data_IF_122650927802
#
_entry.id   IF_122650927802
#
_cell.length_a   1.000
_cell.length_b   1.000
_cell.length_c   1.000
_cell.angle_alpha   90.00
_cell.angle_beta   90.00
_cell.angle_gamma   90.00
#
_symmetry.space_group_name_H-M   'P 1'
#
loop_
_entity.id
_entity.type
_entity.pdbx_description
1 polymer ?
#
# COMPACT_ATOMS: atom_id res chain seq x y z
N UNK A 1 22.95 -70.68 -22.71
CA UNK A 1 21.71 -70.83 -22.79
C UNK A 1 21.54 -69.01 -22.16
N UNK A 2 21.31 -67.70 -23.15
CA UNK A 2 21.82 -66.43 -22.26
C UNK A 2 20.67 -66.34 -21.16
N UNK A 3 20.96 -66.01 -20.11
CA UNK A 3 20.04 -65.96 -18.97
C UNK A 3 18.62 -64.72 -19.53
N UNK A 4 17.35 -64.67 -20.18
CA UNK A 4 16.74 -63.71 -20.07
C UNK A 4 15.92 -63.42 -18.97
N UNK A 5 16.39 -64.01 -17.76
CA UNK A 5 15.68 -64.05 -16.48
C UNK A 5 16.04 -62.38 -15.97
N UNK A 6 17.23 -61.78 -16.86
CA UNK A 6 18.34 -60.76 -16.62
C UNK A 6 16.65 -59.51 -17.24
N UNK A 7 16.18 -59.63 -18.28
CA UNK A 7 15.66 -58.54 -18.75
C UNK A 7 14.17 -58.59 -18.15
N UNK A 8 13.57 -59.33 -17.33
CA UNK A 8 12.09 -59.31 -17.09
C UNK A 8 12.61 -58.30 -15.66
N UNK A 9 12.72 -57.93 -14.49
CA UNK A 9 12.95 -56.63 -13.99
C UNK A 9 13.20 -55.61 -14.45
N UNK A 10 14.36 -55.56 -15.68
CA UNK A 10 13.46 -54.05 -16.36
C UNK A 10 12.25 -53.74 -17.31
N UNK A 11 12.09 -54.83 -17.67
CA UNK A 11 10.72 -55.22 -18.13
C UNK A 11 9.55 -54.60 -17.00
N UNK A 12 9.60 -55.06 -15.51
CA UNK A 12 8.43 -55.34 -15.13
C UNK A 12 8.62 -53.43 -14.93
N UNK A 13 9.56 -53.08 -14.39
CA UNK A 13 10.00 -51.29 -14.33
C UNK A 13 9.07 -50.48 -15.43
N UNK A 14 9.42 -50.90 -16.58
CA UNK A 14 9.22 -50.59 -17.51
C UNK A 14 7.42 -50.44 -17.78
N UNK A 15 6.90 -51.53 -17.66
CA UNK A 15 5.78 -51.98 -17.92
C UNK A 15 4.84 -51.13 -16.77
N UNK A 16 5.31 -51.28 -15.24
CA UNK A 16 4.64 -50.73 -13.82
C UNK A 16 4.86 -49.17 -14.14
N UNK A 17 5.52 -48.58 -14.50
CA UNK A 17 6.11 -47.06 -14.95
C UNK A 17 5.13 -46.83 -16.22
N UNK A 18 4.87 -47.24 -16.97
CA UNK A 18 3.95 -46.73 -17.65
C UNK A 18 2.45 -47.14 -17.63
N UNK A 19 2.01 -47.86 -16.93
CA UNK A 19 1.13 -48.40 -15.87
C UNK A 19 0.28 -47.21 -15.27
N UNK A 20 1.52 -46.88 -14.52
CA UNK A 20 1.28 -45.43 -13.64
C UNK A 20 0.90 -44.65 -14.29
N UNK A 21 1.73 -44.26 -15.48
CA UNK A 21 1.39 -43.00 -16.18
C UNK A 21 -0.11 -43.16 -17.10
N UNK A 22 -0.12 -44.44 -17.70
CA UNK A 22 -1.34 -44.94 -18.10
C UNK A 22 -3.09 -43.92 -17.20
N UNK A 23 -2.83 -44.93 -16.18
CA UNK A 23 -3.67 -44.62 -14.84
C UNK A 23 -4.13 -42.59 -14.50
N UNK A 24 -3.05 -42.18 -14.75
CA UNK A 24 -3.13 -40.93 -14.41
C UNK A 24 -3.32 -40.83 -12.72
N UNK A 25 -2.50 -41.72 -12.22
CA UNK A 25 -2.36 -41.31 -10.70
C UNK A 25 -1.57 -40.33 -10.07
N UNK A 26 -2.22 -39.37 -10.17
CA UNK A 26 -1.71 -38.45 -9.40
C UNK A 26 -1.16 -37.87 -7.98
N UNK A 27 -1.69 -39.21 -7.16
CA UNK A 27 -1.85 -39.34 -6.11
C UNK A 27 -0.04 -39.13 -5.65
N UNK A 28 0.14 -38.11 -4.60
CA UNK A 28 1.57 -38.22 -4.34
C UNK A 28 2.29 -39.32 -3.53
N UNK A 29 1.36 -40.65 -2.78
CA UNK A 29 1.59 -41.70 -2.52
C UNK A 29 2.27 -42.63 -3.49
N UNK A 30 1.39 -42.66 -4.59
CA UNK A 30 1.84 -43.91 -5.58
C UNK A 30 2.93 -43.28 -6.24
N UNK A 31 4.01 -41.96 -6.58
CA UNK A 31 4.72 -41.55 -6.91
C UNK A 31 5.74 -41.89 -5.80
N UNK A 32 5.65 -42.40 -4.45
CA UNK A 32 6.78 -42.79 -3.55
C UNK A 32 6.71 -44.35 -3.51
N UNK A 33 5.49 -44.81 -3.18
CA UNK A 33 5.30 -46.32 -3.44
C UNK A 33 6.12 -47.01 -4.90
N UNK A 34 5.74 -46.14 -5.97
CA UNK A 34 7.14 -46.40 -7.46
C UNK A 34 8.23 -46.18 -7.13
N UNK A 35 9.07 -45.38 -6.65
CA UNK A 35 9.99 -45.33 -6.22
C UNK A 35 11.05 -46.19 -5.50
N UNK A 36 9.91 -46.64 -4.32
CA UNK A 36 10.47 -47.81 -3.35
C UNK A 36 10.47 -49.26 -3.83
N UNK A 37 9.31 -48.97 -5.10
CA UNK A 37 9.41 -50.49 -6.07
C UNK A 37 10.52 -50.59 -6.69
N UNK A 38 10.79 -49.36 -7.79
CA UNK A 38 12.11 -49.41 -8.57
C UNK A 38 13.16 -49.78 -7.74
N UNK A 39 13.44 -49.23 -6.89
CA UNK A 39 14.80 -49.44 -5.80
C UNK A 39 14.70 -50.86 -5.03
N UNK A 40 13.45 -51.57 -5.26
CA UNK A 40 13.78 -52.97 -4.53
C UNK A 40 13.99 -54.15 -6.04
N UNK A 41 13.06 -53.67 -6.90
CA UNK A 41 13.00 -54.30 -8.04
C UNK A 41 14.61 -54.34 -8.84
N UNK A 42 15.28 -52.94 -8.73
CA UNK A 42 16.84 -52.82 -9.35
C UNK A 42 17.77 -53.54 -8.14
N UNK A 43 17.35 -53.42 -7.26
CA UNK A 43 18.26 -54.42 -6.04
C UNK A 43 18.07 -55.82 -6.34
N UNK A 44 17.02 -56.11 -6.55
CA UNK A 44 16.79 -57.87 -6.88
C UNK A 44 17.66 -58.01 -8.26
N UNK A 45 17.67 -57.02 -9.03
CA UNK A 45 18.53 -57.34 -10.29
C UNK A 45 19.41 -57.88 -10.05
N UNK A 46 20.27 -56.43 -9.54
CA UNK A 46 21.87 -56.38 -8.93
C UNK A 46 22.15 -57.54 -8.42
N UNK A 47 21.51 -58.23 -7.32
CA UNK A 47 21.97 -59.43 -6.06
C UNK A 47 21.72 -60.75 -7.13
N UNK A 48 20.58 -61.04 -7.36
CA UNK A 48 20.31 -62.49 -8.28
C UNK A 48 20.79 -63.03 -9.87
N UNK A 49 20.57 -61.63 -10.59
CA UNK A 49 20.85 -61.78 -12.30
C UNK A 49 21.37 -61.27 -12.47
N UNK A 50 22.75 -60.51 -11.87
CA UNK A 50 23.81 -59.35 -12.75
C UNK A 50 25.31 -60.94 -12.56
N UNK A 51 25.80 -61.33 -13.69
CA UNK A 51 27.08 -62.32 -13.91
C UNK A 51 27.98 -62.28 -12.76
N UNK A 52 28.57 -62.92 -12.46
CA UNK A 52 30.63 -63.15 -11.75
C UNK A 52 30.84 -62.43 -12.94
N UNK A 53 31.19 -61.18 -12.68
CA UNK A 53 32.34 -60.65 -13.44
C UNK A 53 33.35 -60.53 -12.67
N UNK A 54 34.27 -59.96 -13.07
CA UNK A 54 35.72 -59.57 -12.36
C UNK A 54 35.59 -58.92 -10.74
N UNK A 55 36.31 -58.57 -9.72
CA UNK A 55 36.06 -58.19 -8.82
C UNK A 55 36.13 -56.84 -8.39
N UNK A 56 36.69 -55.87 -9.45
CA UNK A 56 37.06 -54.70 -9.51
C UNK A 56 35.47 -54.12 -10.14
N UNK A 57 34.71 -54.97 -10.99
CA UNK A 57 33.83 -54.45 -11.37
C UNK A 57 32.48 -54.32 -10.67
N UNK A 58 32.40 -55.79 -9.92
CA UNK A 58 31.55 -55.85 -8.99
C UNK A 58 31.51 -54.91 -7.47
N UNK A 59 32.67 -54.34 -7.25
CA UNK A 59 32.59 -53.59 -6.93
C UNK A 59 32.20 -51.82 -6.92
N UNK A 60 32.56 -51.80 -8.51
CA UNK A 60 32.05 -49.82 -9.00
C UNK A 60 30.41 -50.25 -9.02
N UNK A 61 29.86 -51.31 -9.76
CA UNK A 61 28.07 -51.79 -9.47
C UNK A 61 28.02 -51.45 -7.97
N UNK A 62 28.28 -52.21 -7.22
CA UNK A 62 27.74 -52.12 -5.76
C UNK A 62 27.54 -50.62 -5.29
N UNK A 63 28.74 -50.06 -5.40
CA UNK A 63 28.56 -48.88 -5.27
C UNK A 63 27.69 -47.72 -5.75
N UNK A 64 27.35 -47.40 -7.33
CA UNK A 64 26.75 -47.15 -8.34
C UNK A 64 24.98 -47.45 -7.54
N UNK A 65 24.98 -49.06 -7.31
CA UNK A 65 23.30 -49.44 -6.82
C UNK A 65 23.10 -49.02 -5.81
N UNK A 66 24.62 -48.36 -4.71
CA UNK A 66 24.36 -47.50 -3.08
C UNK A 66 23.92 -46.41 -3.47
N UNK A 67 24.87 -46.06 -4.28
CA UNK A 67 24.61 -43.90 -4.50
C UNK A 67 22.93 -43.94 -5.15
N UNK A 68 22.86 -44.46 -6.10
CA UNK A 68 21.37 -44.70 -6.59
C UNK A 68 19.80 -44.85 -5.44
N UNK A 69 20.04 -45.69 -4.80
CA UNK A 69 19.76 -45.92 -3.53
C UNK A 69 19.73 -44.76 -2.66
N UNK A 70 20.67 -44.52 -1.98
CA UNK A 70 20.70 -43.11 -1.35
C UNK A 70 20.06 -42.03 -1.77
N UNK A 71 20.36 -41.91 -3.56
CA UNK A 71 19.58 -40.62 -4.12
C UNK A 71 17.90 -41.22 -3.56
N UNK A 72 17.80 -41.93 -4.09
CA UNK A 72 15.66 -42.47 -3.74
C UNK A 72 15.44 -42.08 -2.75
N UNK A 73 16.43 -42.79 -1.32
CA UNK A 73 15.74 -42.83 -0.31
C UNK A 73 15.77 -41.69 0.15
N UNK A 74 16.68 -40.28 0.01
CA UNK A 74 16.38 -39.05 0.52
C UNK A 74 15.41 -38.10 -0.36
N UNK A 75 15.06 -38.85 -1.80
CA UNK A 75 13.96 -38.11 -2.08
C UNK A 75 12.28 -38.48 -1.77
N UNK A 76 12.02 -39.22 -0.75
CA UNK A 76 10.66 -39.93 -0.11
C UNK A 76 10.85 -39.68 1.41
N UNK A 77 9.67 -40.04 1.99
CA UNK A 77 9.34 -39.24 3.38
C UNK A 77 10.37 -40.16 3.94
N UNK A 78 10.36 -40.02 5.76
CA UNK A 78 11.05 -40.43 6.33
C UNK A 78 10.67 -42.08 6.76
N UNK A 79 9.32 -42.38 6.89
CA UNK A 79 9.12 -43.38 7.10
C UNK A 79 9.09 -44.19 6.38
N UNK A 80 8.70 -43.96 4.98
CA UNK A 80 9.23 -44.68 3.58
C UNK A 80 10.50 -44.93 3.44
N UNK A 81 11.00 -43.82 3.76
CA UNK A 81 12.76 -44.36 3.46
C UNK A 81 13.84 -45.49 4.57
N UNK A 82 13.07 -45.26 5.80
CA UNK A 82 13.22 -46.01 7.10
C UNK A 82 13.19 -47.63 6.63
N UNK A 83 11.50 -48.03 5.74
CA UNK A 83 11.25 -49.37 5.61
C UNK A 83 12.16 -49.58 4.73
N UNK A 84 11.99 -48.68 3.31
CA UNK A 84 13.06 -48.74 2.32
C UNK A 84 14.93 -49.62 2.79
N UNK A 85 15.83 -49.09 3.97
CA UNK A 85 16.76 -48.70 3.99
C UNK A 85 16.41 -50.38 4.66
N UNK A 86 15.69 -50.42 5.90
CA UNK A 86 15.44 -51.88 6.40
C UNK A 86 15.51 -53.00 5.35
N UNK A 87 14.52 -52.69 4.43
CA UNK A 87 14.16 -53.85 3.34
C UNK A 87 15.05 -54.02 2.41
N UNK A 88 16.05 -53.34 2.23
CA UNK A 88 17.37 -53.21 0.91
C UNK A 88 18.48 -54.04 1.83
N UNK A 89 18.41 -53.63 3.39
CA UNK A 89 19.32 -54.47 3.94
C UNK A 89 19.21 -55.78 4.49
N UNK A 90 17.87 -56.39 4.57
CA UNK A 90 17.18 -58.04 4.76
C UNK A 90 17.31 -58.09 3.85
N UNK A 91 17.64 -57.89 2.64
CA UNK A 91 17.33 -58.19 1.16
C UNK A 91 19.05 -58.56 0.99
N UNK A 92 19.67 -57.88 1.48
CA UNK A 92 21.21 -58.08 1.27
C UNK A 92 22.02 -59.19 2.00
N UNK A 93 21.50 -59.08 3.25
CA UNK A 93 21.94 -60.48 4.26
C UNK A 93 21.00 -61.64 3.88
N UNK A 94 19.97 -61.93 3.46
CA UNK A 94 19.68 -62.91 2.88
C UNK A 94 20.38 -63.42 1.63
N UNK A 95 20.70 -62.86 0.89
CA UNK A 95 21.59 -63.05 0.12
C UNK A 95 22.81 -63.39 0.40
N UNK A 96 23.83 -62.57 0.98
CA UNK A 96 24.64 -62.98 1.90
C UNK A 96 25.00 -64.33 2.41
N UNK A 97 23.56 -64.85 3.26
CA UNK A 97 23.43 -66.22 4.23
C UNK A 97 23.46 -66.86 2.79
N UNK A 98 22.79 -67.10 1.61
CA UNK A 98 22.50 -67.75 0.90
C UNK A 98 23.73 -68.28 -0.22
N UNK A 99 24.38 -67.47 -0.71
CA UNK A 99 25.31 -67.76 -1.79
C UNK A 99 26.69 -67.22 -0.71
N UNK A 100 27.51 -67.21 0.54
CA UNK A 100 28.39 -67.49 0.76
C UNK A 100 28.77 -68.50 1.26
N UNK A 101 30.05 -69.17 0.93
CA UNK A 101 30.39 -70.21 1.53
C UNK A 101 30.92 -70.19 3.37
N UNK A 102 31.26 -69.09 3.39
CA UNK A 102 31.24 -68.67 4.95
C UNK A 102 30.40 -67.21 5.83
N UNK A 103 30.08 -67.17 6.95
CA UNK A 103 29.55 -65.81 7.05
C UNK A 103 30.60 -64.98 7.65
N UNK A 104 30.38 -64.09 6.79
CA UNK A 104 31.74 -62.85 8.05
C UNK A 104 30.49 -61.88 8.58
N UNK A 105 30.46 -62.29 9.87
CA UNK A 105 29.36 -61.31 11.11
C UNK A 105 30.27 -60.10 11.36
N UNK A 106 31.80 -60.06 11.17
CA UNK A 106 32.14 -58.61 10.98
C UNK A 106 31.25 -57.58 10.06
N UNK A 107 31.33 -57.98 8.66
CA UNK A 107 30.56 -57.59 7.39
C UNK A 107 29.23 -56.59 7.95
N UNK A 108 28.51 -57.88 8.57
CA UNK A 108 27.15 -58.02 9.20
C UNK A 108 27.04 -56.28 9.82
N UNK A 109 28.12 -56.65 11.11
CA UNK A 109 27.47 -55.53 12.16
C UNK A 109 28.06 -54.65 11.24
N UNK A 110 29.43 -54.38 10.49
CA UNK A 110 29.63 -53.20 9.90
C UNK A 110 28.31 -52.41 9.48
N UNK A 111 28.11 -53.03 8.06
CA UNK A 111 26.45 -52.95 7.66
C UNK A 111 25.46 -52.54 8.23
N UNK A 112 25.03 -53.07 9.57
CA UNK A 112 23.83 -52.86 10.18
C UNK A 112 24.15 -51.14 11.16
N UNK A 113 25.40 -50.83 11.42
CA UNK A 113 25.92 -49.66 11.95
C UNK A 113 25.98 -48.41 10.82
N UNK A 114 26.19 -48.80 9.56
CA UNK A 114 26.36 -47.77 8.69
C UNK A 114 24.94 -47.51 8.21
N UNK A 115 23.65 -48.80 7.64
CA UNK A 115 22.21 -48.25 7.75
C UNK A 115 21.74 -47.54 9.01
N UNK A 116 22.04 -47.78 10.25
CA UNK A 116 21.78 -47.28 11.37
C UNK A 116 22.14 -45.62 11.19
N UNK A 117 23.06 -45.15 10.66
CA UNK A 117 23.72 -44.17 10.55
C UNK A 117 22.93 -43.11 9.05
N UNK A 118 22.89 -43.77 8.44
CA UNK A 118 22.14 -43.36 7.40
C UNK A 118 20.43 -43.29 7.89
N UNK A 119 19.91 -43.67 8.58
CA UNK A 119 18.49 -44.05 9.30
C UNK A 119 18.82 -42.02 9.80
N UNK A 120 19.80 -41.92 10.88
CA UNK A 120 19.82 -41.02 11.12
C UNK A 120 19.80 -39.61 10.85
N UNK A 121 20.82 -40.03 9.24
CA UNK A 121 20.86 -38.43 8.87
C UNK A 121 19.80 -38.28 7.67
N UNK A 122 18.90 -39.46 7.64
CA UNK A 122 17.94 -39.13 6.78
C UNK A 122 16.78 -38.80 7.91
N UNK A 123 16.48 -38.98 8.74
CA UNK A 123 15.71 -38.09 9.73
C UNK A 123 15.79 -36.96 10.22
N UNK A 124 17.47 -36.35 10.35
CA UNK A 124 17.75 -34.70 10.25
C UNK A 124 17.32 -34.03 9.02
N UNK A 125 18.03 -35.00 7.91
CA UNK A 125 17.52 -34.36 6.87
C UNK A 125 15.97 -33.58 6.41
N UNK A 126 15.14 -34.53 6.98
CA UNK A 126 13.37 -34.64 6.69
C UNK A 126 12.83 -33.75 7.83
N UNK A 127 13.68 -33.61 9.20
CA UNK A 127 13.27 -32.86 10.08
C UNK A 127 13.65 -31.01 9.48
N UNK A 128 14.49 -31.08 9.11
CA UNK A 128 15.16 -29.96 8.10
C UNK A 128 14.10 -29.40 7.15
N UNK A 129 14.14 -30.30 6.52
CA UNK A 129 12.58 -29.59 5.58
C UNK A 129 11.62 -28.93 6.23
N UNK A 130 10.89 -30.20 7.01
CA UNK A 130 10.15 -29.87 7.71
C UNK A 130 9.39 -28.58 8.42
N UNK A 131 11.16 -28.49 9.32
CA UNK A 131 11.06 -26.97 9.82
C UNK A 131 11.27 -26.20 8.73
N UNK A 132 12.11 -26.31 7.82
CA UNK A 132 11.77 -25.25 6.74
C UNK A 132 10.37 -24.54 5.94
N UNK A 133 9.80 -25.58 5.87
CA UNK A 133 8.45 -25.95 5.26
C UNK A 133 7.56 -25.21 6.42
N UNK A 134 7.78 -25.28 7.55
CA UNK A 134 6.96 -24.53 8.49
C UNK A 134 7.41 -23.33 8.88
N UNK A 135 8.55 -23.05 8.46
CA UNK A 135 9.08 -21.53 8.84
C UNK A 135 8.18 -21.05 7.51
N UNK A 136 8.27 -21.28 6.42
CA UNK A 136 7.67 -20.95 5.07
C UNK A 136 6.26 -20.67 5.48
N UNK A 137 5.59 -21.60 5.99
CA UNK A 137 3.86 -20.96 6.30
C UNK A 137 3.50 -20.53 7.34
N UNK A 138 4.46 -20.14 8.33
CA UNK A 138 4.57 -19.11 9.29
C UNK A 138 4.77 -17.59 8.45
N UNK A 139 5.58 -17.70 7.64
CA UNK A 139 5.59 -16.60 6.66
C UNK A 139 4.59 -15.96 5.68
N UNK A 140 3.72 -16.80 5.06
CA UNK A 140 2.65 -17.12 4.13
C UNK A 140 1.65 -16.49 5.43
N UNK A 141 1.71 -16.77 6.66
CA UNK A 141 0.48 -16.19 8.12
C UNK A 141 0.56 -14.72 7.81
N UNK A 142 1.90 -14.33 7.89
CA UNK A 142 2.26 -12.65 7.94
C UNK A 142 2.11 -12.00 7.07
N UNK A 143 1.83 -12.51 5.32
CA UNK A 143 1.42 -12.25 4.59
C UNK A 143 -0.20 -12.38 4.42
N UNK A 144 -1.08 -13.12 5.10
CA UNK A 144 -2.32 -12.85 5.21
C UNK A 144 -2.74 -12.30 6.21
N UNK A 145 -1.93 -11.95 7.68
CA UNK A 145 -1.97 -10.91 8.42
C UNK A 145 -2.09 -9.91 7.83
N UNK A 146 -1.22 -9.54 7.14
CA UNK A 146 -1.17 -7.56 6.46
C UNK A 146 -2.67 -7.41 5.30
N UNK A 147 -2.58 -8.43 4.94
CA UNK A 147 -4.04 -8.43 4.06
C UNK A 147 -5.04 -8.03 4.49
N UNK A 148 -5.51 -9.09 6.07
CA UNK A 148 -6.51 -8.65 7.01
C UNK A 148 -6.68 -7.26 7.60
N UNK A 149 -5.34 -7.10 7.87
CA UNK A 149 -5.16 -5.44 8.64
C UNK A 149 -5.36 -4.62 7.64
N UNK A 150 -5.00 -4.86 6.53
CA UNK A 150 -4.89 -3.72 5.37
C UNK A 150 -6.62 -3.50 4.43
N UNK A 151 -7.52 -4.35 5.18
CA UNK A 151 -8.89 -4.73 4.40
C UNK A 151 -9.32 -3.50 3.65
N UNK A 152 -9.16 -2.48 4.33
CA UNK A 152 -10.02 -0.99 3.44
C UNK A 152 -8.51 0.09 3.32
N UNK A 153 -7.64 -0.23 3.21
CA UNK A 153 -6.42 0.89 2.40
C UNK A 153 -6.07 0.33 0.91
N UNK A 154 -5.73 0.90 0.20
CA UNK A 154 -5.30 0.55 -1.37
C UNK A 154 -3.95 0.68 -1.20
N UNK A 155 -3.80 -0.82 -1.30
CA UNK A 155 -1.62 -1.01 -1.38
C UNK A 155 -1.43 -1.94 -2.80
N UNK A 156 -0.49 -1.83 -2.61
CA UNK A 156 0.49 -3.43 -3.51
C UNK A 156 1.46 -3.63 -2.48
N UNK A 157 1.27 -4.71 -2.63
CA UNK A 157 2.63 -5.84 -1.79
C UNK A 157 3.38 -6.50 -2.79
N UNK A 158 4.63 -6.33 -2.72
CA UNK A 158 5.25 -7.05 -3.90
C UNK A 158 6.77 -7.75 -2.65
N UNK A 159 6.80 -9.31 -3.62
CA UNK A 159 8.42 -9.75 -2.96
C UNK A 159 9.12 -9.10 -4.08
N UNK A 160 10.60 -9.51 -3.80
CA UNK A 160 11.62 -9.17 -4.22
C UNK A 160 12.25 -10.64 -4.24
N UNK A 161 12.49 -11.51 -5.63
CA UNK A 161 13.06 -12.75 -5.50
C UNK A 161 14.54 -12.45 -5.92
N UNK A 162 15.68 -12.27 -4.79
CA UNK A 162 16.84 -12.25 -4.52
C UNK A 162 17.48 -13.24 -5.73
N UNK A 163 17.19 -14.33 -5.61
CA UNK A 163 17.88 -15.54 -6.58
C UNK A 163 17.79 -14.91 -8.29
N UNK A 164 16.32 -14.18 -9.05
CA UNK A 164 16.31 -14.01 -10.12
C UNK A 164 16.53 -12.32 -10.22
N UNK A 165 16.65 -11.95 -9.28
CA UNK A 165 17.01 -10.18 -9.60
C UNK A 165 15.53 -9.65 -10.09
N UNK A 166 14.47 -10.27 -9.99
CA UNK A 166 12.76 -10.07 -10.06
C UNK A 166 11.92 -9.86 -8.69
N UNK A 167 10.92 -8.51 -9.16
CA UNK A 167 10.27 -7.99 -8.24
C UNK A 167 8.61 -9.12 -8.79
N UNK A 168 7.82 -9.88 -7.56
CA UNK A 168 6.52 -10.41 -7.77
C UNK A 168 5.78 -10.05 -7.20
N UNK A 169 4.72 -9.55 -7.90
CA UNK A 169 3.08 -8.61 -7.47
C UNK A 169 2.74 -10.12 -6.48
N UNK A 170 2.34 -9.89 -5.06
CA UNK A 170 1.99 -10.50 -4.27
C UNK A 170 0.04 -10.39 -4.49
N UNK A 171 -0.19 -9.26 -4.30
CA UNK A 171 -1.92 -8.89 -4.31
C UNK A 171 -1.35 -7.04 -4.79
N UNK A 172 -2.82 -6.77 -5.49
CA UNK A 172 -2.59 -5.08 -5.16
C UNK A 172 -4.34 -4.88 -5.80
N UNK A 173 -4.21 -4.08 -4.69
CA UNK A 173 -5.84 -3.02 -4.25
C UNK A 173 -5.69 -1.51 -4.94
N UNK A 174 -4.73 -1.32 -5.02
CA UNK A 174 -3.98 -0.08 -5.27
C UNK A 174 -4.96 0.95 -6.35
N UNK A 175 -5.13 0.17 -7.22
CA UNK A 175 -6.19 0.80 -8.32
C UNK A 175 -6.83 -0.05 -8.79
N UNK A 176 -8.10 0.32 -9.41
CA UNK A 176 -8.70 -0.77 -10.37
C UNK A 176 -8.37 -0.79 -11.65
N UNK A 177 -7.50 -0.60 -12.32
CA UNK A 177 -6.73 -0.53 -13.23
C UNK A 177 -5.23 -1.01 -12.95
N UNK A 178 -4.76 -1.36 -11.43
CA UNK A 178 -3.57 -2.20 -11.13
C UNK A 178 -3.76 -3.17 -10.29
N UNK A 179 -4.37 -4.26 -11.13
CA UNK A 179 -4.77 -5.47 -10.17
C UNK A 179 -3.74 -6.85 -10.29
N UNK A 180 -3.61 -6.87 -12.10
CA UNK A 180 -3.03 -7.82 -12.29
C UNK A 180 -1.32 -7.89 -12.06
N UNK A 181 -0.75 -8.99 -12.11
CA UNK A 181 1.08 -8.91 -11.93
C UNK A 181 1.39 -7.92 -13.42
N UNK A 182 1.34 -8.42 -14.16
CA UNK A 182 1.53 -7.49 -15.62
C UNK A 182 1.59 -5.18 -15.27
N UNK A 183 0.43 -5.67 -14.60
CA UNK A 183 0.18 -3.92 -14.66
C UNK A 183 0.72 -3.61 -13.60
N UNK A 184 1.22 -4.06 -12.66
CA UNK A 184 1.53 -3.90 -11.02
C UNK A 184 3.23 -3.77 -11.80
N UNK A 185 3.61 -4.97 -12.50
CA UNK A 185 5.48 -4.35 -12.54
C UNK A 185 5.02 -3.05 -14.13
N UNK A 186 3.99 -2.79 -14.77
CA UNK A 186 4.28 -1.69 -15.59
C UNK A 186 3.87 -0.70 -14.95
N UNK A 187 3.52 -0.65 -13.21
CA UNK A 187 3.33 0.67 -12.77
C UNK A 187 4.62 0.90 -12.59
N UNK A 188 5.67 -0.15 -11.74
CA UNK A 188 6.68 0.05 -11.62
C UNK A 188 7.62 0.54 -12.02
N UNK A 189 7.56 -0.17 -13.33
CA UNK A 189 8.62 0.07 -14.68
C UNK A 189 8.39 1.77 -15.10
N UNK A 190 7.11 2.28 -15.21
CA UNK A 190 6.81 3.64 -16.13
C UNK A 190 7.03 4.60 -14.99
N UNK A 191 6.63 4.52 -13.31
CA UNK A 191 6.12 5.68 -12.71
C UNK A 191 7.55 5.70 -12.08
N UNK A 192 7.68 7.31 -12.17
CA UNK A 192 8.94 7.84 -11.71
C UNK A 192 9.48 8.78 -10.31
N UNK A 193 10.37 8.10 -9.84
CA UNK A 193 10.37 9.20 -9.01
C UNK A 193 12.02 9.77 -9.10
N UNK A 194 11.82 11.11 -9.10
CA UNK A 194 13.35 12.19 -9.63
C UNK A 194 14.14 11.55 -11.22
N UNK A 195 12.93 11.43 -12.16
CA UNK A 195 13.44 10.63 -13.40
C UNK A 195 14.01 9.22 -13.55
N UNK A 196 14.20 8.59 -12.29
CA UNK A 196 14.39 7.36 -11.89
C UNK A 196 13.25 6.56 -12.14
N UNK A 197 13.15 5.06 -12.65
CA UNK A 197 11.60 4.53 -12.17
C UNK A 197 11.34 4.05 -10.73
N UNK A 198 10.50 3.52 -10.39
CA UNK A 198 10.20 3.22 -8.84
C UNK A 198 10.85 1.72 -8.88
N UNK A 199 11.00 0.84 -9.71
CA UNK A 199 11.56 -0.22 -9.78
C UNK A 199 12.87 0.24 -9.53
N UNK A 200 13.67 1.00 -9.89
CA UNK A 200 14.90 1.16 -9.54
C UNK A 200 15.50 2.02 -8.24
N UNK A 201 14.16 2.73 -8.32
CA UNK A 201 14.22 3.75 -6.37
C UNK A 201 14.62 2.71 -5.43
N UNK A 202 13.16 1.66 -6.00
CA UNK A 202 12.94 0.35 -4.76
C UNK A 202 14.00 -0.47 -4.48
N UNK A 203 14.88 -0.49 -5.94
CA UNK A 203 16.18 -1.72 -5.48
C UNK A 203 17.02 -1.26 -5.05
N UNK A 204 17.37 0.61 -5.15
CA UNK A 204 18.76 1.09 -4.28
C UNK A 204 18.41 1.01 -3.11
N UNK A 205 16.79 1.45 -2.62
CA UNK A 205 16.71 1.38 -1.12
C UNK A 205 16.81 0.23 -0.22
N UNK A 206 16.30 -1.40 -1.35
CA UNK A 206 17.05 -2.40 -0.78
C UNK A 206 18.18 -2.86 -0.61
N UNK A 207 19.17 -2.56 -1.54
CA UNK A 207 20.53 -2.54 -1.25
C UNK A 207 21.29 -1.56 -0.09
N UNK A 208 20.52 -0.07 -0.25
CA UNK A 208 20.91 0.20 0.98
C UNK A 208 20.42 -0.32 2.66
N UNK A 209 19.24 -1.01 2.39
CA UNK A 209 18.63 -1.39 3.57
C UNK A 209 19.30 -2.99 3.92
N UNK A 210 19.76 -3.64 2.73
CA UNK A 210 20.75 -4.94 3.55
C UNK A 210 22.19 -4.27 4.09
N UNK A 211 22.69 -3.61 3.44
CA UNK A 211 23.85 -3.05 4.77
C UNK A 211 23.51 -2.63 5.31
N UNK A 212 22.69 -1.70 5.67
CA UNK A 212 22.03 -0.93 7.16
C UNK A 212 21.65 -1.70 8.01
N UNK A 213 21.07 -2.94 8.04
CA UNK A 213 20.02 -3.33 8.62
C UNK A 213 18.90 -2.62 9.28
N UNK A 214 18.48 -1.75 9.11
CA UNK A 214 17.73 -0.32 9.70
C UNK A 214 16.61 -0.44 8.47
N UNK A 215 15.07 -0.98 9.83
CA UNK A 215 13.80 -1.34 8.66
C UNK A 215 13.63 0.68 8.06
N UNK A 216 13.06 0.69 7.10
CA UNK A 216 12.42 1.28 6.47
C UNK A 216 11.37 1.22 6.58
N UNK A 217 10.23 1.92 7.27
CA UNK A 217 8.96 2.10 7.61
C UNK A 217 8.07 3.52 7.15
N UNK A 218 7.66 3.70 6.63
CA UNK A 218 6.79 4.55 5.89
C UNK A 218 7.79 5.38 5.50
N UNK A 219 8.44 5.34 4.83
CA UNK A 219 9.56 6.15 3.99
C UNK A 219 8.49 6.89 2.39
N UNK A 220 8.35 8.05 2.54
CA UNK A 220 7.36 8.62 1.51
C UNK A 220 8.33 9.01 0.10
N UNK A 221 7.56 8.62 -1.34
CA UNK A 221 8.17 8.74 -2.25
C UNK A 221 6.93 10.00 -3.05
N UNK A 222 7.40 10.46 -4.02
CA UNK A 222 6.84 11.75 -4.84
C UNK A 222 7.06 10.86 -5.86
N UNK A 223 5.93 9.91 -6.61
CA UNK A 223 5.91 8.82 -8.06
C UNK A 223 5.05 9.78 -9.13
N UNK A 224 5.78 10.41 -10.09
CA UNK A 224 5.12 10.26 -11.26
C UNK A 224 4.21 9.37 -12.03
N UNK A 225 3.00 9.06 -12.38
CA UNK A 225 2.61 8.32 -12.82
C UNK A 225 1.67 8.77 -13.82
N UNK A 226 0.66 8.58 -14.76
CA UNK A 226 -0.13 8.90 -16.05
C UNK A 226 -0.33 10.48 -15.68
N UNK A 227 1.17 11.63 -16.09
CA UNK A 227 0.71 12.90 -15.69
C UNK A 227 0.27 12.93 -14.46
N UNK A 228 -0.04 11.91 -13.21
CA UNK A 228 -0.18 12.63 -12.17
C UNK A 228 0.63 12.63 -11.14
N UNK A 229 0.99 13.27 -10.31
CA UNK A 229 1.88 12.78 -8.83
C UNK A 229 1.39 12.72 -7.64
N UNK A 230 1.59 11.44 -7.24
CA UNK A 230 1.22 10.85 -6.36
C UNK A 230 2.43 10.60 -5.09
N UNK A 231 1.83 10.73 -3.90
CA UNK A 231 2.42 10.52 -2.93
C UNK A 231 2.40 8.74 -2.45
N UNK A 232 3.30 8.43 -2.40
CA UNK A 232 3.25 6.81 -1.91
C UNK A 232 4.20 6.75 -0.91
N UNK A 233 3.74 6.27 -0.12
CA UNK A 233 4.69 5.63 0.74
C UNK A 233 5.02 3.95 1.19
N UNK A 234 6.08 4.09 1.63
CA UNK A 234 6.33 2.78 1.28
C UNK A 234 6.67 1.89 2.61
N UNK A 235 7.36 0.68 2.82
CA UNK A 235 7.68 0.12 4.15
C UNK A 235 8.06 -1.49 3.30
N UNK A 236 9.93 -1.47 3.73
CA UNK A 236 10.27 -2.81 3.21
C UNK A 236 10.33 -3.67 4.57
N UNK A 237 9.76 -4.82 4.57
CA UNK A 237 9.98 -5.54 5.82
C UNK A 237 10.88 -7.09 5.10
N UNK A 238 11.63 -7.39 6.14
CA UNK A 238 12.66 -8.61 5.84
C UNK A 238 12.20 -9.95 6.27
N UNK A 239 11.36 -10.81 5.47
CA UNK A 239 10.92 -12.54 5.70
C UNK A 239 11.91 -13.72 5.56
N UNK A 240 11.61 -13.97 4.78
CA UNK A 240 12.59 -15.10 3.76
C UNK A 240 13.14 -14.24 2.77
N UNK A 241 12.18 -13.22 1.72
CA UNK A 241 12.36 -12.57 0.91
C UNK A 241 12.35 -11.38 1.31
N UNK A 242 12.70 -10.31 0.68
CA UNK A 242 12.50 -8.35 1.50
C UNK A 242 10.94 -8.38 0.17
N UNK A 243 9.98 -7.83 1.20
CA UNK A 243 8.64 -7.83 1.14
C UNK A 243 8.16 -6.22 1.36
N UNK A 244 8.24 -5.89 0.20
CA UNK A 244 7.73 -4.42 0.21
C UNK A 244 6.20 -3.91 -0.17
N UNK A 245 5.44 -3.30 1.28
CA UNK A 245 4.80 -2.41 1.40
C UNK A 245 4.44 -1.00 0.23
N UNK A 246 3.65 -1.01 -0.80
CA UNK A 246 3.64 0.39 -0.82
C UNK A 246 1.94 0.75 -1.06
N UNK A 247 1.89 1.95 -0.36
CA UNK A 247 0.59 2.41 0.16
C UNK A 247 0.05 4.03 -0.48
N UNK A 248 -0.71 4.66 -1.00
CA UNK A 248 -0.59 5.81 -1.31
C UNK A 248 -1.02 6.46 -0.21
N UNK A 249 -0.80 7.65 0.42
CA UNK A 249 -0.41 8.27 1.06
C UNK A 249 -2.29 8.44 1.44
N UNK A 250 -3.24 7.72 1.86
CA UNK A 250 -4.40 8.54 1.39
C UNK A 250 -5.00 9.69 2.39
N UNK A 251 -4.17 9.87 2.84
CA UNK A 251 -5.08 11.03 3.73
C UNK A 251 -5.71 12.23 3.28
N UNK A 252 -5.68 12.15 1.86
CA UNK A 252 -6.94 12.98 0.63
C UNK A 252 -7.57 12.82 0.11
N UNK A 253 -7.71 11.73 -0.24
CA UNK A 253 -9.33 10.94 -1.07
C UNK A 253 -10.37 10.73 -0.34
N UNK A 254 -9.88 9.86 1.02
CA UNK A 254 -11.30 9.69 2.47
C UNK A 254 -11.45 11.12 3.17
N UNK A 255 -11.07 12.34 2.93
CA UNK A 255 -11.36 13.44 3.15
C UNK A 255 -12.17 14.23 1.96
N UNK A 256 -12.25 13.94 0.74
CA UNK A 256 -13.21 14.43 -0.41
C UNK A 256 -14.29 13.67 -0.28
N UNK A 257 -14.23 12.14 -0.12
CA UNK A 257 -15.33 11.39 0.37
C UNK A 257 -16.11 11.54 1.53
N UNK A 258 -15.74 11.56 3.44
CA UNK A 258 -15.82 12.29 3.84
C UNK A 258 -16.68 13.59 3.88
N UNK A 259 -16.33 14.47 2.86
CA UNK A 259 -16.96 16.05 3.05
C UNK A 259 -17.71 15.66 1.80
N UNK A 260 -17.46 14.77 0.56
CA UNK A 260 -19.06 15.11 -0.09
C UNK A 260 -20.15 14.40 0.08
N UNK A 261 -19.86 13.36 1.33
CA UNK A 261 -20.48 12.96 1.87
C UNK A 261 -20.91 13.77 3.48
N UNK A 262 -20.66 14.60 3.89
CA UNK A 262 -21.04 15.59 4.98
C UNK A 262 -22.30 16.55 3.71
N UNK A 263 -21.89 17.15 2.46
CA UNK A 263 -22.47 17.86 1.93
C UNK A 263 -23.64 16.94 1.14
N UNK A 264 -23.55 16.13 1.15
CA UNK A 264 -24.84 14.93 0.71
C UNK A 264 -25.80 14.80 1.75
N UNK A 265 -25.39 14.59 2.71
CA UNK A 265 -25.82 15.14 4.14
C UNK A 265 -27.18 16.33 4.38
N UNK A 266 -26.08 17.00 3.77
CA UNK A 266 -27.23 18.59 4.51
C UNK A 266 -27.24 18.47 3.25
N UNK A 267 -27.43 18.23 1.82
CA UNK A 267 -28.46 18.24 1.12
C UNK A 267 -29.71 17.74 1.24
N UNK A 268 -29.48 16.68 1.75
CA UNK A 268 -30.89 15.45 2.09
C UNK A 268 -31.60 16.29 3.56
N UNK A 269 -30.84 16.64 4.12
CA UNK A 269 -31.36 17.40 5.41
C UNK A 269 -32.39 18.75 4.72
N UNK A 270 -31.72 19.46 3.75
CA UNK A 270 -32.53 20.57 3.28
C UNK A 270 -33.72 20.28 2.85
N UNK A 271 -33.67 18.91 2.08
CA UNK A 271 -34.69 18.39 1.36
C UNK A 271 -35.87 17.87 2.23
N UNK A 272 -35.27 17.57 3.01
CA UNK A 272 -35.97 16.83 4.33
C UNK A 272 -36.55 17.99 5.13
N UNK A 273 -36.63 18.94 5.21
CA UNK A 273 -36.74 20.22 6.00
C UNK A 273 -38.05 21.14 4.66
N UNK A 274 -37.30 21.14 3.11
CA UNK A 274 -38.67 21.35 2.39
C UNK A 274 -39.67 20.58 2.21
N UNK A 275 -39.01 19.22 2.22
CA UNK A 275 -40.62 18.33 2.34
C UNK A 275 -41.41 18.53 3.48
N UNK A 276 -40.85 18.91 4.86
CA UNK A 276 -41.65 19.04 5.64
C UNK A 276 -42.71 20.59 5.57
N UNK A 277 -42.26 21.49 5.57
CA UNK A 277 -42.50 22.40 4.76
C UNK A 277 -43.99 22.44 4.38
N UNK A 278 -43.43 21.68 3.12
CA UNK A 278 -44.77 21.79 2.33
C UNK A 278 -45.53 20.60 2.36
N UNK A 279 -45.67 19.50 3.19
CA UNK A 279 -46.27 18.22 3.79
C UNK A 279 -46.64 19.05 5.10
N UNK A 280 -46.72 19.52 5.75
CA UNK A 280 -46.62 19.81 7.26
C UNK A 280 -47.71 21.28 7.39
N UNK A 281 -47.79 22.63 6.02
CA UNK A 281 -48.02 23.28 6.36
C UNK A 281 -47.65 24.69 7.38
N UNK A 282 -46.31 23.76 7.92
CA UNK A 282 -45.68 24.98 8.89
C UNK A 282 -45.08 26.00 8.10
N UNK A 283 -45.49 27.43 8.96
CA UNK A 283 -44.89 28.67 8.67
C UNK A 283 -43.54 28.32 8.60
N UNK A 284 -42.73 28.85 7.03
CA UNK A 284 -41.46 28.81 7.06
C UNK A 284 -40.57 29.80 7.45
N UNK A 285 -39.86 29.47 7.80
CA UNK A 285 -38.79 30.33 9.18
C UNK A 285 -37.43 30.37 8.00
N UNK A 286 -38.01 31.95 7.27
CA UNK A 286 -36.79 32.20 6.20
C UNK A 286 -35.34 32.55 6.99
N UNK A 287 -35.39 33.13 7.93
CA UNK A 287 -34.18 33.22 8.54
C UNK A 287 -33.26 31.84 8.75
N UNK A 288 -33.64 30.31 9.68
CA UNK A 288 -33.41 29.19 9.79
C UNK A 288 -32.89 28.63 8.28
N UNK A 289 -33.72 28.78 7.37
CA UNK A 289 -33.46 28.29 5.64
C UNK A 289 -32.61 29.04 5.21
N UNK A 290 -32.05 30.12 5.04
CA UNK A 290 -30.83 30.96 4.94
C UNK A 290 -29.88 30.70 5.81
N UNK A 291 -29.45 30.34 6.89
CA UNK A 291 -28.73 29.89 7.04
C UNK A 291 -28.03 28.25 6.61
N UNK A 292 -29.12 27.53 6.69
CA UNK A 292 -28.82 26.51 6.09
C UNK A 292 -27.92 26.31 4.75
N UNK A 293 -29.10 27.43 3.83
CA UNK A 293 -28.61 27.34 2.56
C UNK A 293 -26.92 28.28 2.68
N UNK A 294 -26.78 29.09 3.19
CA UNK A 294 -25.52 29.68 3.09
C UNK A 294 -24.24 28.96 3.77
N UNK A 295 -24.58 27.98 4.58
CA UNK A 295 -23.66 26.80 5.02
C UNK A 295 -23.50 26.11 3.78
N UNK A 296 -24.48 25.62 3.36
CA UNK A 296 -24.24 24.55 1.74
C UNK A 296 -23.74 25.32 1.05
N UNK A 297 -23.76 26.52 0.78
CA UNK A 297 -23.02 26.95 -0.23
C UNK A 297 -21.61 27.79 -0.07
N UNK A 298 -20.80 28.10 1.03
CA UNK A 298 -20.04 27.73 1.78
C UNK A 298 -19.42 26.83 1.61
N UNK A 299 -19.93 25.57 1.87
CA UNK A 299 -19.36 23.93 1.83
C UNK A 299 -19.27 23.59 0.26
N UNK A 300 -19.85 23.92 -0.80
CA UNK A 300 -19.86 23.65 -1.98
C UNK A 300 -18.19 24.22 -2.84
N UNK A 301 -18.68 25.97 -2.10
CA UNK A 301 -17.40 26.32 -2.82
C UNK A 301 -16.46 26.36 -2.20
N UNK A 302 -15.95 25.71 -0.86
CA UNK A 302 -14.58 25.32 -0.84
C UNK A 302 -14.31 23.75 -1.26
N UNK A 303 -15.33 22.62 -1.33
CA UNK A 303 -15.34 21.76 -2.31
C UNK A 303 -14.42 21.86 -3.85
N UNK A 304 -15.27 22.85 -4.37
CA UNK A 304 -14.98 23.30 -5.75
C UNK A 304 -13.32 24.30 -5.64
N UNK A 305 -13.21 24.54 -4.54
CA UNK A 305 -11.35 25.16 -4.39
C UNK A 305 -10.48 24.20 -4.63
N UNK A 306 -11.02 22.72 -3.85
CA UNK A 306 -10.14 21.69 -4.09
C UNK A 306 -10.21 21.07 -5.03
N UNK A 307 -11.04 21.23 -5.82
CA UNK A 307 -11.04 19.77 -6.96
C UNK A 307 -10.77 20.24 -8.34
N UNK A 308 -10.33 21.40 -8.37
CA UNK A 308 -10.31 22.34 -9.95
C UNK A 308 -8.80 23.26 -10.32
N UNK A 309 -8.17 23.23 -11.01
CA UNK A 309 -6.96 24.28 -11.01
C UNK A 309 -7.08 25.34 -10.82
N UNK A 310 -6.37 25.88 -10.22
CA UNK A 310 -6.21 27.79 -9.53
C UNK A 310 -5.01 28.27 -10.32
N UNK A 311 -6.10 28.99 -11.34
CA UNK A 311 -5.42 30.17 -12.35
C UNK A 311 -5.84 31.16 -12.18
N UNK A 312 -4.55 32.15 -12.09
CA UNK A 312 -4.85 33.60 -11.70
C UNK A 312 -5.73 33.97 -12.91
N UNK A 313 -6.73 34.96 -12.21
CA UNK A 313 -7.52 35.99 -13.24
C UNK A 313 -7.44 37.81 -12.37
N UNK A 314 -7.34 38.21 -13.49
CA UNK A 314 -8.22 39.86 -13.13
C UNK A 314 -9.28 39.88 -13.05
N UNK A 315 -9.79 40.04 -11.70
CA UNK A 315 -11.28 39.92 -11.06
C UNK A 315 -11.80 41.39 -10.91
N UNK A 316 -13.12 42.10 -10.82
CA UNK A 316 -13.04 42.70 -10.64
C UNK A 316 -13.94 42.83 -9.28
N UNK A 317 -13.61 43.72 -8.24
CA UNK A 317 -14.37 43.57 -6.82
C UNK A 317 -15.44 44.09 -6.73
N UNK A 318 -15.95 44.77 -7.63
CA UNK A 318 -17.51 45.19 -7.82
C UNK A 318 -18.30 43.90 -8.08
N UNK A 319 -17.94 43.11 -9.50
CA UNK A 319 -18.75 42.36 -10.01
C UNK A 319 -18.06 41.23 -8.73
N UNK A 320 -17.47 40.83 -8.20
CA UNK A 320 -17.37 39.46 -7.24
C UNK A 320 -18.12 39.59 -5.77
N UNK A 321 -17.73 41.45 -5.54
CA UNK A 321 -19.12 41.88 -4.21
C UNK A 321 -20.42 41.41 -4.49
N UNK A 322 -20.96 41.91 -5.68
CA UNK A 322 -21.93 41.43 -6.42
C UNK A 322 -22.80 40.09 -6.52
N UNK A 323 -21.58 39.47 -6.96
CA UNK A 323 -21.87 37.62 -6.71
C UNK A 323 -22.26 37.66 -5.34
N UNK A 324 -21.30 37.87 -4.39
CA UNK A 324 -21.51 37.26 -2.83
C UNK A 324 -22.79 38.10 -2.28
N UNK A 325 -23.03 39.41 -2.62
CA UNK A 325 -23.99 39.88 -1.89
C UNK A 325 -25.45 38.64 -1.46
N UNK A 326 -25.40 37.82 -2.62
CA UNK A 326 -26.61 37.00 -2.76
C UNK A 326 -26.54 35.64 -1.86
N UNK A 327 -25.17 36.01 -0.99
CA UNK A 327 -25.01 35.18 -0.05
C UNK A 327 -25.34 35.51 1.55
N UNK A 328 -25.14 37.00 1.63
CA UNK A 328 -25.17 37.66 2.55
C UNK A 328 -26.05 38.03 3.54
N UNK A 329 -26.45 38.06 4.94
CA UNK A 329 -27.34 38.29 5.53
C UNK A 329 -28.53 39.50 4.71
N UNK A 330 -29.44 39.29 4.72
CA UNK A 330 -30.38 40.12 3.63
C UNK A 330 -30.43 41.20 4.17
N UNK A 331 -30.36 41.48 5.33
CA UNK A 331 -30.30 43.10 6.33
C UNK A 331 -29.28 43.49 5.58
N UNK A 332 -27.90 43.23 5.41
CA UNK A 332 -26.79 43.32 5.09
C UNK A 332 -27.04 43.85 3.97
N UNK A 333 -26.38 45.41 4.08
CA UNK A 333 -26.17 46.68 2.65
C UNK A 333 -24.50 46.53 2.38
N UNK A 334 -24.14 46.40 1.71
CA UNK A 334 -23.00 46.32 0.81
C UNK A 334 -22.75 47.64 -0.26
N UNK A 335 -21.56 48.37 0.53
CA UNK A 335 -21.50 49.69 -0.40
C UNK A 335 -19.85 49.53 -0.40
N UNK A 336 -19.60 49.72 -2.08
CA UNK A 336 -17.88 49.63 -2.18
C UNK A 336 -18.09 51.54 -2.41
N UNK A 337 -16.95 51.98 -1.72
CA UNK A 337 -16.27 53.31 -1.98
C UNK A 337 -15.11 53.16 -2.43
N UNK A 338 -15.73 54.10 -3.93
CA UNK A 338 -14.50 54.74 -4.78
C UNK A 338 -15.16 53.76 -5.96
N UNK A 339 -13.79 54.12 -7.01
CA UNK A 339 -13.66 53.40 -8.37
C UNK A 339 -13.60 52.06 -8.05
N UNK A 340 -14.11 51.01 -9.36
CA UNK A 340 -14.23 49.64 -9.50
C UNK A 340 -12.83 49.33 -9.45
N UNK A 341 -12.61 48.32 -8.53
CA UNK A 341 -10.71 47.54 -8.31
C UNK A 341 -10.90 46.67 -9.10
N UNK A 342 -9.77 46.47 -9.71
CA UNK A 342 -8.72 45.66 -10.38
C UNK A 342 -8.16 44.44 -9.85
N UNK A 343 -8.04 43.44 -8.96
CA UNK A 343 -7.58 42.40 -8.72
C UNK A 343 -7.08 41.42 -9.37
N UNK A 344 -5.55 41.47 -9.66
CA UNK A 344 -4.76 40.57 -9.98
C UNK A 344 -4.83 39.04 -8.84
N UNK A 345 -6.00 37.90 -9.02
CA UNK A 345 -6.27 36.99 -7.68
C UNK A 345 -6.09 35.48 -8.27
N UNK A 346 -6.88 34.67 -7.43
CA UNK A 346 -7.51 33.52 -8.14
C UNK A 346 -8.86 33.64 -7.48
N UNK A 347 -9.56 33.58 -8.14
CA UNK A 347 -11.50 34.42 -8.14
C UNK A 347 -12.14 33.22 -7.00
N UNK A 348 -11.87 31.74 -7.14
CA UNK A 348 -12.28 31.42 -6.14
C UNK A 348 -11.82 31.28 -5.27
N UNK A 349 -10.41 31.52 -4.52
CA UNK A 349 -10.26 31.94 -2.92
C UNK A 349 -10.94 33.08 -2.60
N UNK A 350 -10.41 34.36 -3.44
CA UNK A 350 -11.10 35.53 -2.83
C UNK A 350 -12.00 35.38 -2.65
N UNK A 351 -13.35 34.81 -3.73
CA UNK A 351 -14.33 34.85 -3.36
C UNK A 351 -14.98 34.49 -2.04
N UNK A 352 -14.36 33.14 -1.43
CA UNK A 352 -14.24 32.19 -0.09
C UNK A 352 -13.96 32.67 0.59
N UNK A 353 -12.96 34.01 0.66
CA UNK A 353 -12.62 34.61 1.69
C UNK A 353 -13.49 35.74 2.25
N UNK A 354 -14.32 36.66 1.01
CA UNK A 354 -15.23 37.21 1.03
C UNK A 354 -16.36 36.72 1.46
N UNK A 355 -16.68 35.53 1.18
CA UNK A 355 -17.84 34.80 1.48
C UNK A 355 -18.02 34.69 3.03
N UNK A 356 -16.71 34.34 3.80
CA UNK A 356 -16.63 33.89 5.10
C UNK A 356 -16.60 35.19 6.00
N UNK A 357 -16.23 36.57 5.79
CA UNK A 357 -15.79 37.73 6.24
C UNK A 357 -16.94 38.42 6.08
N UNK A 358 -17.96 38.07 4.88
CA UNK A 358 -19.13 38.85 5.20
C UNK A 358 -20.24 37.49 5.84
N UNK A 359 -20.36 36.45 5.70
CA UNK A 359 -21.23 35.47 6.44
C UNK A 359 -20.67 35.82 8.21
N UNK A 360 -19.37 35.96 8.70
CA UNK A 360 -19.09 36.77 10.01
C UNK A 360 -19.34 37.82 10.51
N UNK A 361 -20.13 38.71 9.73
CA UNK A 361 -21.01 40.41 9.70
C UNK A 361 -22.15 40.34 10.41
N UNK A 362 -22.03 41.04 11.61
CA UNK A 362 -23.29 41.74 12.15
C UNK A 362 -23.66 42.53 11.53
N UNK A 363 -23.40 43.38 10.76
CA UNK A 363 -23.76 44.99 10.47
C UNK A 363 -24.77 44.78 9.57
N UNK A 364 -25.51 45.90 9.72
CA UNK A 364 -26.58 46.62 8.62
C UNK A 364 -26.00 47.23 7.39
N UNK A 365 -24.79 47.70 7.64
CA UNK A 365 -23.77 48.34 6.12
C UNK A 365 -22.41 47.80 6.65
N UNK A 366 -22.08 47.44 5.51
CA UNK A 366 -20.20 47.33 5.54
C UNK A 366 -20.48 47.78 4.31
N UNK A 367 -19.04 48.34 4.16
CA UNK A 367 -18.01 49.19 3.77
C UNK A 367 -16.99 48.46 3.34
N UNK A 368 -16.84 48.63 2.01
CA UNK A 368 -15.47 48.05 1.13
C UNK A 368 -14.42 49.36 0.59
N UNK A 369 -13.63 48.92 1.05
CA UNK A 369 -12.85 50.62 0.36
C UNK A 369 -11.22 49.70 -0.03
N UNK A 370 -10.69 50.02 -1.57
CA UNK A 370 -9.34 49.68 -1.69
C UNK A 370 -8.62 51.37 -1.48
N UNK A 371 -7.40 50.64 -0.81
CA UNK A 371 -6.35 51.65 -0.78
C UNK A 371 -4.97 51.48 -1.65
N UNK A 372 -4.94 52.21 -2.75
CA UNK A 372 -3.53 52.05 -3.13
C UNK A 372 -2.66 52.80 -3.08
N UNK A 373 -1.16 52.54 -3.09
CA UNK A 373 -0.48 53.24 -2.80
C UNK A 373 0.77 53.16 -3.82
N UNK A 374 0.68 54.06 -4.11
CA UNK A 374 1.99 54.36 -5.79
C UNK A 374 1.45 52.98 -6.82
N UNK A 375 0.15 53.37 -7.17
CA UNK A 375 -0.21 52.97 -8.78
C UNK A 375 -0.27 51.44 -8.59
N UNK A 376 -0.55 50.89 -7.49
CA UNK A 376 -0.82 49.36 -6.90
C UNK A 376 -2.10 49.16 -6.15
N UNK A 377 -2.58 48.67 -6.40
CA UNK A 377 -3.97 48.06 -4.91
C UNK A 377 -3.22 47.35 -4.30
N UNK A 378 -3.04 47.63 -3.09
CA UNK A 378 -2.09 46.49 -2.25
C UNK A 378 -3.08 46.18 -1.00
N UNK A 379 -3.78 47.25 -0.46
CA UNK A 379 -5.01 47.00 0.70
C UNK A 379 -6.21 46.95 0.41
N UNK A 380 -7.01 46.05 1.15
CA UNK A 380 -8.74 46.38 0.94
C UNK A 380 -8.84 46.40 2.48
N UNK A 381 -9.64 47.50 2.47
CA UNK A 381 -10.41 47.53 4.09
C UNK A 381 -11.56 47.30 3.89
N UNK A 382 -11.95 46.49 4.91
CA UNK A 382 -13.51 46.25 4.94
C UNK A 382 -13.98 46.66 6.27
N UNK A 383 -15.26 47.38 6.59
CA UNK A 383 -15.73 48.04 7.62
C UNK A 383 -16.88 47.80 8.19
N UNK A 384 -17.45 47.29 9.29
CA UNK A 384 -18.41 46.63 9.77
C UNK A 384 -18.16 45.97 11.15
N UNK A 385 -19.11 45.57 11.82
CA UNK A 385 -19.30 45.00 12.79
C UNK A 385 -19.26 43.11 12.78
N UNK A 386 -17.62 42.45 13.04
CA UNK A 386 -17.65 41.45 12.56
C UNK A 386 -17.51 40.46 13.96
N UNK A 387 -18.00 39.16 13.54
CA UNK A 387 -17.64 37.97 14.87
C UNK A 387 -16.56 37.40 14.59
N UNK A 388 -14.95 37.98 14.94
CA UNK A 388 -13.87 37.76 15.20
C UNK A 388 -13.86 36.08 15.17
N UNK A 389 -14.07 35.65 16.14
CA UNK A 389 -14.25 33.94 16.40
C UNK A 389 -14.52 32.82 15.18
N UNK A 390 -15.98 33.17 14.74
CA UNK A 390 -16.43 32.38 13.69
C UNK A 390 -15.32 33.01 12.43
N UNK A 391 -14.85 33.96 11.88
CA UNK A 391 -13.95 34.84 10.96
C UNK A 391 -12.76 33.53 10.73
N UNK A 392 -12.17 33.51 12.72
CA UNK A 392 -10.89 32.96 12.85
C UNK A 392 -10.90 31.65 12.43
N UNK A 393 -11.77 30.57 12.63
CA UNK A 393 -12.56 29.48 12.67
C UNK A 393 -12.55 29.14 11.40
N UNK A 394 -12.91 29.90 10.37
CA UNK A 394 -13.31 29.71 8.35
C UNK A 394 -11.30 30.34 7.98
N UNK A 395 -10.87 31.33 8.51
CA UNK A 395 -9.45 31.19 7.62
C UNK A 395 -8.55 30.40 8.55
N UNK A 396 -8.53 29.59 9.45
CA UNK A 396 -7.82 28.73 10.17
C UNK A 396 -7.33 27.02 8.89
N UNK A 397 -8.86 26.97 8.90
CA UNK A 397 -9.10 25.86 7.87
C UNK A 397 -8.58 25.93 6.42
N UNK A 398 -9.11 27.55 5.50
CA UNK A 398 -8.52 27.56 4.40
C UNK A 398 -7.01 28.18 4.53
N UNK A 399 -6.48 28.50 5.59
CA UNK A 399 -4.82 29.29 5.23
C UNK A 399 -4.24 29.27 4.44
N UNK A 400 -3.45 27.87 4.25
CA UNK A 400 -2.49 27.90 3.33
C UNK A 400 -2.89 28.23 1.58
N UNK A 401 -4.46 28.22 1.68
CA UNK A 401 -5.04 29.36 0.56
C UNK A 401 -4.99 30.61 0.50
N UNK A 402 -5.25 30.95 1.45
CA UNK A 402 -5.31 32.52 1.92
C UNK A 402 -3.57 33.37 1.25
N UNK A 403 -2.75 32.04 1.89
CA UNK A 403 -1.30 33.24 2.02
C UNK A 403 -1.21 32.88 -0.15
N UNK A 404 -1.68 32.24 -1.00
CA UNK A 404 -1.24 32.41 -2.19
C UNK A 404 -2.00 33.98 -2.86
N UNK A 405 -3.07 34.85 -2.13
CA UNK A 405 -3.44 35.65 -2.54
C UNK A 405 -3.49 36.57 -1.35
N UNK A 406 -3.05 36.36 -0.13
CA UNK A 406 -2.86 37.82 0.92
C UNK A 406 -1.65 37.31 1.38
N UNK A 407 -0.85 38.58 1.89
CA UNK A 407 0.73 38.64 2.83
C UNK A 407 -0.07 38.78 4.08
N UNK A 408 -1.10 39.19 4.77
CA UNK A 408 -1.21 39.68 5.79
C UNK A 408 -3.38 39.87 5.80
N UNK A 409 -3.52 39.58 6.79
CA UNK A 409 -4.67 39.55 7.19
C UNK A 409 -5.78 40.00 8.71
N UNK A 410 -5.19 41.45 8.96
CA UNK A 410 -5.73 41.80 10.05
C UNK A 410 -7.36 42.32 10.02
N UNK A 411 -7.94 41.24 10.84
CA UNK A 411 -8.83 41.18 11.18
C UNK A 411 -9.25 41.88 12.93
N UNK A 412 -10.19 42.82 12.85
CA UNK A 412 -10.47 43.45 14.29
C UNK A 412 -12.12 43.65 14.35
N UNK A 413 -12.77 44.19 15.79
CA UNK A 413 -13.99 43.94 15.67
C UNK A 413 -14.76 44.90 14.37
N UNK A 414 -13.92 45.92 14.28
CA UNK A 414 -14.59 46.78 13.70
C UNK A 414 -14.05 47.21 11.75
N UNK A 415 -12.67 46.33 11.69
CA UNK A 415 -12.35 46.60 10.41
C UNK A 415 -11.57 45.20 10.22
N UNK A 416 -11.82 44.83 8.56
CA UNK A 416 -10.52 43.84 8.43
C UNK A 416 -9.76 44.06 7.33
N UNK A 417 -8.79 44.60 7.16
CA UNK A 417 -7.31 44.66 6.35
C UNK A 417 -7.11 43.36 5.45
N UNK A 418 -6.81 43.81 4.50
CA UNK A 418 -6.46 42.36 3.83
C UNK A 418 -5.37 43.21 2.54
N UNK A 419 -4.54 42.78 3.41
CA UNK A 419 -3.47 43.56 2.39
C UNK A 419 -2.65 42.05 1.23
N UNK A 420 -3.01 42.45 -0.07
CA UNK A 420 -3.10 41.45 -0.89
C UNK A 420 -1.28 40.57 -1.51
N UNK A 421 -0.97 39.86 -2.00
CA UNK A 421 0.09 39.85 -2.88
C UNK A 421 0.73 40.46 -3.60
N UNK A 422 1.39 41.07 -4.05
CA UNK A 422 1.88 41.40 -5.50
C UNK A 422 1.51 40.73 -6.65
N UNK A 423 2.30 39.60 -6.43
CA UNK A 423 2.01 37.92 -7.51
C UNK A 423 1.65 37.26 -6.65
N UNK A 424 0.49 36.43 -7.34
CA UNK A 424 0.15 35.39 -7.41
C UNK A 424 1.27 34.12 -6.56
N UNK A 425 1.26 33.56 -5.52
CA UNK A 425 2.28 32.71 -5.31
C UNK A 425 1.84 31.51 -6.03
N UNK A 426 2.90 30.78 -6.39
CA UNK A 426 2.37 29.77 -7.43
C UNK A 426 1.86 28.38 -6.12
N UNK A 427 1.46 27.54 -6.03
CA UNK A 427 1.44 26.70 -5.14
C UNK A 427 2.56 25.37 -5.59
N UNK A 428 3.45 25.89 -4.37
CA UNK A 428 4.32 24.79 -4.28
C UNK A 428 5.63 25.42 -5.31
N UNK A 429 6.66 25.88 -5.34
CA UNK A 429 7.97 26.19 -5.21
C UNK A 429 9.00 26.18 -4.07
N UNK A 430 10.27 25.16 -3.74
CA UNK A 430 10.74 24.68 -2.60
C UNK A 430 11.34 25.50 -1.75
N UNK A 431 11.28 26.64 -1.43
CA UNK A 431 11.30 28.06 -1.23
C UNK A 431 10.79 28.64 -0.14
N UNK A 432 10.99 28.41 1.36
CA UNK A 432 10.51 29.53 2.51
C UNK A 432 9.34 30.34 2.27
N UNK A 433 8.11 29.15 2.63
CA UNK A 433 6.83 30.19 3.19
C UNK A 433 7.10 31.20 3.75
N UNK A 434 6.76 32.24 3.52
CA UNK A 434 6.40 33.45 4.08
C UNK A 434 5.17 32.74 5.15
N UNK A 435 5.88 33.08 6.64
CA UNK A 435 4.87 33.16 7.54
C UNK A 435 3.22 34.49 7.63
N UNK A 436 2.17 33.58 7.76
CA UNK A 436 1.00 34.39 7.96
C UNK A 436 1.09 35.30 9.27
N UNK A 437 1.82 36.51 9.47
CA UNK A 437 1.01 37.11 10.87
C UNK A 437 -0.28 37.29 11.34
N UNK A 438 -0.79 36.33 12.11
CA UNK A 438 -1.96 36.53 12.27
C UNK A 438 -1.94 38.02 13.85
N UNK A 439 -1.86 38.98 13.78
CA UNK A 439 -1.67 40.53 14.94
C UNK A 439 -2.93 40.19 15.44
N UNK A 440 -3.15 39.76 16.94
CA UNK A 440 -5.16 39.98 17.14
C UNK A 440 -4.28 40.42 18.56
N UNK A 441 -5.26 41.61 18.13
CA UNK A 441 -5.18 42.52 19.98
C UNK A 441 -6.00 41.83 20.41
N UNK A 442 -5.37 41.25 21.75
CA UNK A 442 -5.89 41.09 23.03
C UNK A 442 -6.48 42.36 23.89
N UNK A 443 -7.69 43.12 23.60
CA UNK A 443 -7.58 44.15 25.01
C UNK A 443 -7.47 43.22 26.07
N UNK A 444 -6.39 43.66 27.35
CA UNK A 444 -7.05 43.04 28.53
C UNK A 444 -7.76 44.20 28.94
N UNK A 445 -8.86 43.31 29.83
CA UNK A 445 -9.86 44.20 30.49
C UNK A 445 -9.13 44.33 31.80
N UNK A 446 -8.99 45.72 31.90
CA UNK A 446 -8.76 46.38 33.05
C UNK A 446 -9.82 46.81 33.48
N UNK A 447 -10.15 45.74 34.38
CA UNK A 447 -11.25 46.03 35.78
C UNK A 447 -11.02 47.39 35.92
N UNK A 448 -11.54 48.55 36.14
CA UNK A 448 -11.66 49.56 37.10
C UNK A 448 -12.58 49.20 37.93
N UNK A 449 -12.03 49.03 39.41
CA UNK A 449 -12.70 48.99 40.11
C UNK A 449 -13.09 50.27 40.50
N UNK A 450 -14.47 51.27 40.61
CA UNK A 450 -14.37 52.08 41.38
C UNK A 450 -14.71 51.78 42.53
N UNK A 451 -14.09 51.68 44.14
CA UNK A 451 -14.70 51.53 45.04
C UNK A 451 -14.49 53.05 45.76
N UNK A 452 -16.02 53.67 45.53
CA UNK A 452 -16.57 54.71 46.25
C UNK A 452 -17.20 55.80 45.15
#
# INVERSE_FOLDING_TARGET
MQNYAVIYPSLGMIAFTALSKFFNIENVYHQRALIIYINICFSIYVIFFDPLLDTPTMYFRGAHQMAINIINILGIEFLDSTMTIILLYSLRILHLVQNSPSIDITTIILGFGANLSLIIIVYFYNKAIRSQFLLTKMDQRWENILKQILHNQKFILINYQVEKLQFQSITSTFSPTIQSQVEVMNFLREAKVDNISLEQCLFYKLQEFSQKYLEIVNDSLNVKFDKQLIQVDFSIFFGNQPTILIQTSQSKLHIQNQEANKVSQLYLKLLTVFIKIIKEDIPFNYNQFHNLANKIQLQDKITQMWNKQMISKILSLKKSVSKIQAFCNPKSKIQLVGSDIFLNTIPKIFNLLLACILDSSTSELIIIKGESMENQLKIIKIQGTFNIRKLNQFTLKIKNYLLLICKEIKAEQYCINLELNEEILQPFNNNIMPQLHFNYSKKKRTQLVNIE
#
